data_IF_634109740353
#
_entry.id   IF_634109740353
#
_cell.length_a   1.000
_cell.length_b   1.000
_cell.length_c   1.000
_cell.angle_alpha   90.00
_cell.angle_beta   90.00
_cell.angle_gamma   90.00
#
_symmetry.space_group_name_H-M   'P 1'
#
loop_
_entity.id
_entity.type
_entity.pdbx_description
1 polymer ?
#
# COMPACT_ATOMS: atom_id res chain seq x y z
N UNK A 1 -14.53 31.57 27.53
CA UNK A 1 -12.87 31.00 27.68
C UNK A 1 -12.19 31.11 26.33
N UNK A 2 -11.23 32.29 26.25
CA UNK A 2 -10.26 32.30 25.63
C UNK A 2 -9.16 31.40 25.70
N UNK A 3 -9.09 30.51 24.66
CA UNK A 3 -7.82 29.84 24.94
C UNK A 3 -6.45 30.49 24.70
N UNK A 4 -5.29 30.22 25.64
CA UNK A 4 -4.35 31.23 25.62
C UNK A 4 -3.20 31.16 24.01
N UNK A 5 -3.85 30.45 23.01
CA UNK A 5 -3.30 30.30 22.14
C UNK A 5 -4.34 30.76 20.62
N UNK A 6 -3.63 31.69 20.01
CA UNK A 6 -4.35 32.38 18.60
C UNK A 6 -4.81 30.91 17.43
N UNK A 7 -5.62 30.29 17.64
CA UNK A 7 -6.63 29.43 16.72
C UNK A 7 -6.85 29.85 15.25
N UNK A 8 -6.30 31.32 14.74
CA UNK A 8 -6.43 31.66 13.93
C UNK A 8 -5.16 31.49 12.71
N UNK A 9 -3.89 31.23 13.84
CA UNK A 9 -2.38 31.32 12.88
C UNK A 9 -2.20 29.71 12.22
N UNK A 10 -2.22 29.74 10.82
CA UNK A 10 -2.09 28.58 10.15
C UNK A 10 -1.81 27.58 10.43
N UNK A 11 0.09 28.26 11.01
CA UNK A 11 0.91 26.72 11.64
C UNK A 11 0.07 26.39 12.69
N UNK A 12 -0.30 26.94 14.02
CA UNK A 12 -1.31 26.62 14.96
C UNK A 12 -2.24 25.32 14.75
N UNK A 13 -2.76 25.70 13.80
CA UNK A 13 -3.85 24.74 13.12
C UNK A 13 -3.28 23.71 12.96
N UNK A 14 -2.04 23.88 12.36
CA UNK A 14 -1.42 22.49 11.49
C UNK A 14 -0.96 21.49 12.62
N UNK A 15 -0.04 22.29 13.37
CA UNK A 15 0.19 21.90 14.88
C UNK A 15 -0.68 21.13 15.33
N UNK A 16 -1.92 21.84 15.91
CA UNK A 16 -3.37 20.71 16.83
C UNK A 16 -3.81 19.94 15.99
N UNK A 17 -3.68 19.90 14.57
CA UNK A 17 -3.99 18.48 13.49
C UNK A 17 -3.48 17.97 13.86
N UNK A 18 -2.12 17.70 13.83
CA UNK A 18 -0.76 17.16 13.91
C UNK A 18 -1.00 16.10 15.17
N UNK A 19 -0.86 17.16 15.99
CA UNK A 19 -1.28 16.04 17.45
C UNK A 19 -2.44 15.61 17.81
N UNK A 20 -3.48 15.46 17.11
CA UNK A 20 -4.55 15.08 17.19
C UNK A 20 -4.23 13.45 16.10
N UNK A 21 -3.43 13.74 15.29
CA UNK A 21 -3.11 12.68 14.23
C UNK A 21 -1.84 11.27 15.05
N UNK A 22 -0.85 12.38 16.19
CA UNK A 22 0.26 11.57 16.96
C UNK A 22 -0.94 10.79 17.95
N UNK A 23 -2.30 11.34 18.66
CA UNK A 23 -3.03 10.40 19.70
C UNK A 23 -3.58 9.75 18.77
N UNK A 24 -4.24 9.51 17.96
CA UNK A 24 -5.84 8.68 17.31
C UNK A 24 -4.66 7.93 16.44
N UNK A 25 -3.19 7.83 15.49
CA UNK A 25 -2.88 6.72 14.51
C UNK A 25 -2.11 5.43 15.50
N UNK A 26 -1.57 5.97 16.37
CA UNK A 26 -0.81 4.57 16.97
C UNK A 26 -2.02 3.81 18.28
N UNK A 27 -2.97 4.45 18.42
CA UNK A 27 -3.86 4.03 19.45
C UNK A 27 -4.99 3.25 18.38
N UNK A 28 -5.48 3.55 16.86
CA UNK A 28 -6.04 2.78 16.11
C UNK A 28 -5.21 1.50 15.44
N UNK A 29 -3.75 1.82 15.50
CA UNK A 29 -2.85 0.48 15.07
C UNK A 29 -3.03 -0.28 16.25
N UNK A 30 -2.65 0.07 17.12
CA UNK A 30 -3.33 -0.71 18.36
C UNK A 30 -4.05 -2.00 18.49
N UNK A 31 -4.99 -1.16 18.36
CA UNK A 31 -6.30 -1.59 18.41
C UNK A 31 -6.44 -2.49 17.46
N UNK A 32 -5.82 -2.45 16.11
CA UNK A 32 -5.84 -3.59 15.06
C UNK A 32 -4.93 -4.64 15.62
N UNK A 33 -3.92 -4.44 15.64
CA UNK A 33 -2.75 -5.04 16.07
C UNK A 33 -3.50 -6.18 17.09
N UNK A 34 -4.56 -6.02 18.16
CA UNK A 34 -4.98 -5.62 19.47
C UNK A 34 -6.39 -7.51 19.00
N UNK A 35 -6.66 -6.75 17.80
CA UNK A 35 -8.05 -7.65 17.15
C UNK A 35 -7.23 -8.63 16.52
N UNK A 36 -6.17 -8.34 15.64
CA UNK A 36 -5.90 -9.54 15.00
C UNK A 36 -5.42 -10.51 15.85
N UNK A 37 -4.45 -10.39 17.04
CA UNK A 37 -3.91 -11.25 18.09
C UNK A 37 -5.12 -12.18 19.19
N UNK A 38 -6.27 -11.60 19.32
CA UNK A 38 -6.99 -12.00 19.85
C UNK A 38 -7.89 -12.94 19.35
N UNK A 39 -7.94 -12.89 17.38
CA UNK A 39 -9.07 -13.55 16.78
C UNK A 39 -8.03 -14.41 15.93
N UNK A 40 -6.64 -14.28 16.45
CA UNK A 40 -6.14 -14.96 15.85
C UNK A 40 -5.69 -16.11 17.23
N UNK A 41 -5.36 -16.23 18.54
CA UNK A 41 -5.01 -16.74 19.44
C UNK A 41 -5.94 -17.24 21.13
N UNK A 42 -7.06 -16.19 20.99
CA UNK A 42 -7.73 -16.42 22.19
C UNK A 42 -9.03 -17.06 21.43
N UNK A 43 -9.52 -16.66 20.39
CA UNK A 43 -10.83 -17.11 19.99
C UNK A 43 -10.93 -18.39 19.56
N UNK A 44 -12.01 -19.16 19.71
CA UNK A 44 -12.47 -20.35 19.48
C UNK A 44 -13.88 -20.13 18.58
N UNK A 45 -14.23 -20.69 17.35
CA UNK A 45 -13.09 -20.71 16.56
C UNK A 45 -11.98 -19.76 16.34
N UNK A 46 -11.06 -20.01 16.45
CA UNK A 46 -9.49 -18.59 15.34
C UNK A 46 -10.08 -18.63 14.55
N UNK A 47 -9.74 -17.40 14.03
CA UNK A 47 -9.73 -16.93 12.82
C UNK A 47 -9.17 -17.53 11.40
N UNK A 48 -8.38 -18.00 11.79
CA UNK A 48 -7.54 -19.51 11.39
C UNK A 48 -8.36 -20.36 10.79
N UNK A 49 -8.90 -21.60 11.97
CA UNK A 49 -9.65 -22.02 11.88
C UNK A 49 -11.77 -21.80 10.91
N UNK A 50 -11.84 -20.64 10.77
CA UNK A 50 -12.84 -20.09 10.29
C UNK A 50 -12.11 -20.08 8.69
N UNK A 51 -11.21 -19.65 8.30
CA UNK A 51 -10.30 -20.08 6.82
C UNK A 51 -10.50 -21.32 6.42
N UNK A 52 -9.83 -21.85 7.63
CA UNK A 52 -9.69 -23.39 6.96
C UNK A 52 -11.59 -24.06 6.66
N UNK A 53 -12.25 -23.53 7.48
CA UNK A 53 -13.43 -23.87 7.51
C UNK A 53 -14.34 -23.27 5.40
N UNK A 54 -13.42 -21.93 5.83
CA UNK A 54 -14.52 -21.78 4.19
C UNK A 54 -13.06 -21.24 3.30
N UNK A 55 -12.88 -22.77 3.07
CA UNK A 55 -11.46 -22.41 1.82
C UNK A 55 -11.76 -22.11 0.99
N UNK A 56 -11.05 -20.89 0.83
CA UNK A 56 -11.05 -20.72 -1.04
C UNK A 56 -9.77 -20.90 -1.84
N UNK A 57 -9.71 -20.78 -3.32
CA UNK A 57 -8.40 -20.68 -3.87
C UNK A 57 -7.48 -19.88 -3.57
N UNK A 58 -7.98 -18.12 -2.82
CA UNK A 58 -7.60 -17.49 -2.42
C UNK A 58 -6.63 -17.21 -1.07
N UNK A 59 -7.13 -18.45 -0.36
CA UNK A 59 -6.31 -18.59 0.91
C UNK A 59 -5.14 -18.98 1.08
N UNK A 60 -4.12 -17.97 1.78
CA UNK A 60 -2.56 -18.54 1.17
C UNK A 60 -1.84 -18.97 2.51
N UNK A 61 -1.10 -19.59 2.46
CA UNK A 61 -0.30 -20.28 3.65
C UNK A 61 -0.32 -19.32 5.36
N UNK A 62 -0.48 -19.85 6.11
CA UNK A 62 -0.78 -19.09 7.44
C UNK A 62 0.22 -18.21 7.86
N UNK A 63 1.59 -19.33 7.86
CA UNK A 63 2.57 -18.31 7.79
C UNK A 63 3.23 -17.27 7.22
N UNK A 64 3.14 -17.65 5.94
CA UNK A 64 3.41 -16.62 4.80
C UNK A 64 2.52 -15.59 4.79
N UNK A 65 1.33 -15.39 5.25
CA UNK A 65 0.55 -14.40 5.78
C UNK A 65 0.56 -13.33 7.00
N UNK A 66 1.05 -14.34 7.92
CA UNK A 66 1.43 -13.94 9.16
C UNK A 66 2.50 -13.01 9.37
N UNK A 67 3.43 -13.37 8.33
CA UNK A 67 4.81 -12.91 8.34
C UNK A 67 4.41 -11.04 7.42
N UNK A 68 4.04 -11.31 6.66
CA UNK A 68 3.07 -10.29 5.96
C UNK A 68 2.73 -9.39 6.77
N UNK A 69 1.71 -9.46 7.55
CA UNK A 69 1.77 -9.05 8.66
C UNK A 69 2.23 -8.07 9.66
N UNK A 70 3.06 -9.15 10.17
CA UNK A 70 4.07 -8.75 11.26
C UNK A 70 5.13 -7.63 10.72
N UNK A 71 5.07 -7.50 9.49
CA UNK A 71 6.43 -6.77 8.27
C UNK A 71 5.68 -5.49 8.65
N UNK A 72 4.71 -5.46 8.23
CA UNK A 72 3.42 -4.64 7.81
C UNK A 72 3.58 -3.66 9.21
N UNK A 73 2.92 -4.59 9.98
CA UNK A 73 2.81 -3.95 11.56
C UNK A 73 3.89 -2.94 11.96
N UNK A 74 5.45 -3.78 12.17
CA UNK A 74 6.67 -3.18 12.23
C UNK A 74 6.42 -1.31 11.38
N UNK A 75 6.13 -1.74 10.08
CA UNK A 75 6.43 -0.73 9.51
C UNK A 75 5.22 0.75 9.95
N UNK A 76 3.95 0.04 10.48
CA UNK A 76 3.12 0.81 10.87
C UNK A 76 3.52 1.54 12.55
N UNK A 77 4.02 0.84 13.11
CA UNK A 77 4.57 1.37 14.56
C UNK A 77 5.52 2.06 14.05
N UNK A 78 6.35 1.88 12.97
CA UNK A 78 7.62 2.91 12.72
C UNK A 78 7.36 4.09 12.49
N UNK A 79 6.14 4.29 11.90
CA UNK A 79 5.58 5.36 10.95
C UNK A 79 5.10 6.24 12.19
N UNK A 80 4.01 5.25 13.36
CA UNK A 80 3.75 6.20 14.50
C UNK A 80 4.83 6.80 15.25
N UNK A 81 6.41 6.30 15.40
CA UNK A 81 7.37 6.96 15.67
C UNK A 81 7.42 8.38 15.24
N UNK A 82 7.53 8.04 13.66
CA UNK A 82 7.84 9.39 12.84
C UNK A 82 6.95 10.70 13.07
N UNK A 83 5.59 9.95 13.41
CA UNK A 83 4.60 11.54 13.67
C UNK A 83 4.81 11.95 14.72
N UNK A 84 5.62 11.26 15.78
CA UNK A 84 6.34 11.68 16.77
C UNK A 84 7.43 13.03 16.82
N UNK A 85 8.54 12.22 15.85
CA UNK A 85 9.62 12.75 15.33
C UNK A 85 9.49 13.97 14.21
N UNK A 86 8.72 14.53 13.79
CA UNK A 86 8.10 15.35 12.99
C UNK A 86 8.28 16.36 13.43
N UNK A 87 9.13 17.54 13.19
CA UNK A 87 9.39 18.51 13.44
C UNK A 87 9.41 20.01 12.33
N UNK A 88 9.63 19.33 10.91
CA UNK A 88 9.63 20.10 9.62
C UNK A 88 8.21 20.47 9.46
N UNK A 89 7.73 21.67 8.97
CA UNK A 89 6.58 22.14 8.11
C UNK A 89 5.87 20.89 7.32
N UNK A 90 6.92 20.79 6.21
CA UNK A 90 6.58 20.52 4.86
C UNK A 90 6.15 18.70 5.28
N UNK A 91 6.64 17.56 6.41
CA UNK A 91 6.14 16.76 6.87
C UNK A 91 4.99 16.48 7.62
N UNK A 92 4.57 17.64 8.48
CA UNK A 92 3.65 17.80 9.05
C UNK A 92 2.25 17.95 8.14
N UNK A 93 2.39 18.81 6.66
CA UNK A 93 1.80 18.82 5.96
C UNK A 93 1.22 17.78 5.19
N UNK A 94 2.44 16.90 4.87
CA UNK A 94 2.32 15.90 4.29
C UNK A 94 1.30 14.28 5.15
N UNK A 95 1.64 14.44 6.52
CA UNK A 95 1.23 13.70 7.56
C UNK A 95 -0.40 14.00 7.47
N UNK A 96 -0.75 15.24 7.54
CA UNK A 96 -2.08 15.68 7.96
C UNK A 96 -2.72 15.46 6.65
N UNK A 97 -2.51 16.36 5.56
CA UNK A 97 -3.65 16.03 4.34
C UNK A 97 -2.94 15.25 3.03
N UNK A 98 -1.98 14.27 3.63
CA UNK A 98 -1.72 12.60 2.56
C UNK A 98 -2.56 11.37 2.64
N UNK A 99 -1.65 11.38 4.20
CA UNK A 99 -2.33 10.04 4.79
C UNK A 99 -3.73 10.40 5.90
N UNK A 100 -3.22 11.46 6.72
CA UNK A 100 -4.62 12.21 7.34
C UNK A 100 -5.50 11.41 8.37
N UNK A 101 -6.73 11.38 9.09
CA UNK A 101 -7.51 10.71 9.75
C UNK A 101 -7.83 9.12 8.82
N UNK A 102 -8.07 9.36 7.49
CA UNK A 102 -8.21 8.13 6.81
C UNK A 102 -7.61 6.87 7.22
N UNK A 103 -6.17 6.96 7.57
CA UNK A 103 -5.24 6.01 8.10
C UNK A 103 -6.20 5.35 9.33
N UNK A 104 -6.60 6.76 10.19
CA UNK A 104 -7.12 6.04 11.24
C UNK A 104 -8.18 5.57 10.85
N UNK A 105 -8.92 5.56 10.35
CA UNK A 105 -10.53 4.60 9.90
C UNK A 105 -10.07 3.79 9.28
N UNK A 106 -9.36 3.49 8.51
CA UNK A 106 -8.71 2.03 7.83
C UNK A 106 -8.22 1.19 9.05
N UNK A 107 -7.04 1.53 9.90
CA UNK A 107 -7.18 0.73 11.07
C UNK A 107 -8.00 0.16 11.52
N UNK A 108 -9.09 1.22 12.11
CA UNK A 108 -10.31 0.64 12.98
C UNK A 108 -11.30 -0.68 11.78
N UNK A 109 -11.47 -0.45 10.91
CA UNK A 109 -11.80 -0.85 9.80
C UNK A 109 -11.84 -2.49 9.51
N UNK A 110 -10.51 -2.55 9.30
CA UNK A 110 -9.28 -3.77 9.38
C UNK A 110 -9.57 -4.09 10.69
N UNK A 111 -9.65 -3.56 11.77
CA UNK A 111 -9.59 -4.40 13.21
C UNK A 111 -11.57 -4.72 13.50
N UNK A 112 -12.52 -4.14 12.63
CA UNK A 112 -13.46 -4.61 12.95
C UNK A 112 -13.80 -5.88 11.55
N UNK A 113 -12.91 -5.96 10.59
CA UNK A 113 -12.87 -6.41 9.56
C UNK A 113 -12.72 -7.74 10.55
N UNK A 114 -11.52 -8.14 10.95
CA UNK A 114 -10.73 -9.13 11.50
C UNK A 114 -12.11 -9.90 12.30
N UNK A 115 -12.68 -8.89 12.92
CA UNK A 115 -13.62 -9.51 14.23
C UNK A 115 -14.93 -10.09 13.56
N UNK A 116 -15.58 -9.26 12.22
CA UNK A 116 -16.55 -9.64 11.96
C UNK A 116 -16.33 -10.87 11.30
N UNK A 117 -15.19 -11.02 10.69
CA UNK A 117 -14.87 -12.54 9.75
C UNK A 117 -14.91 -13.37 10.95
N UNK A 118 -13.88 -13.38 11.67
CA UNK A 118 -13.62 -14.78 13.06
C UNK A 118 -15.69 -14.72 12.95
N UNK A 119 -16.76 -13.95 13.30
CA UNK A 119 -17.74 -14.04 14.06
C UNK A 119 -18.24 -14.73 12.38
N UNK A 120 -17.62 -15.03 11.45
CA UNK A 120 -18.53 -15.22 10.30
C UNK A 120 -19.89 -14.26 10.14
N UNK A 121 -19.62 -13.46 10.11
CA UNK A 121 -19.96 -12.08 9.58
C UNK A 121 -19.51 -11.59 8.45
N UNK A 122 -19.58 -12.23 7.36
CA UNK A 122 -19.15 -12.02 6.05
C UNK A 122 -19.08 -11.13 5.25
N UNK A 123 -20.61 -10.97 4.96
CA UNK A 123 -20.79 -9.79 4.39
C UNK A 123 -20.52 -7.97 5.56
N UNK A 124 -20.44 -7.94 6.36
CA UNK A 124 -19.69 -7.14 7.18
C UNK A 124 -18.61 -6.63 7.37
N UNK A 125 -17.80 -8.00 7.14
CA UNK A 125 -16.35 -8.37 6.95
C UNK A 125 -16.27 -7.56 5.54
N UNK A 126 -16.69 -8.03 4.65
CA UNK A 126 -16.57 -7.96 3.41
C UNK A 126 -16.77 -5.94 2.88
N UNK A 127 -17.50 -5.47 3.49
CA UNK A 127 -17.92 -4.12 3.83
C UNK A 127 -16.69 -3.23 4.33
N UNK A 128 -16.43 -3.61 5.57
CA UNK A 128 -15.50 -3.09 5.86
C UNK A 128 -14.25 -3.17 5.10
N UNK A 129 -13.45 -4.61 4.71
CA UNK A 129 -12.58 -4.34 3.65
C UNK A 129 -12.51 -3.30 2.76
N UNK A 130 -13.78 -3.05 2.24
CA UNK A 130 -14.00 -2.18 0.97
C UNK A 130 -13.59 -1.21 0.96
N UNK A 131 -14.26 -0.67 2.29
CA UNK A 131 -14.07 0.88 3.05
C UNK A 131 -12.66 1.04 3.44
N UNK A 132 -11.94 0.26 3.61
CA UNK A 132 -10.85 -0.05 4.06
C UNK A 132 -9.97 0.27 2.85
N UNK A 133 -9.84 -0.43 1.38
CA UNK A 133 -9.09 -0.55 0.83
C UNK A 133 -9.57 1.07 0.11
N UNK A 134 -10.96 1.33 0.01
CA UNK A 134 -11.51 3.03 -0.57
C UNK A 134 -10.46 3.97 0.03
N UNK A 135 -10.22 3.80 1.34
CA UNK A 135 -9.54 4.97 2.25
C UNK A 135 -8.02 4.74 1.97
N UNK A 136 -7.79 3.71 1.44
CA UNK A 136 -6.31 3.46 1.35
C UNK A 136 -6.07 3.76 -0.26
N UNK A 137 -6.89 3.58 -1.26
CA UNK A 137 -6.53 4.24 -2.53
C UNK A 137 -6.58 5.79 -2.92
N UNK A 138 -7.68 6.22 -1.61
CA UNK A 138 -7.75 7.45 -1.66
C UNK A 138 -6.43 8.02 -1.02
N UNK A 139 -5.83 7.71 0.32
CA UNK A 139 -4.14 7.82 0.58
C UNK A 139 -3.28 8.06 -0.30
N UNK A 140 -3.79 6.81 -1.22
CA UNK A 140 -2.28 6.71 -2.23
C UNK A 140 -2.30 7.41 -3.43
N UNK A 141 -3.80 7.86 -3.99
CA UNK A 141 -3.72 8.56 -4.85
C UNK A 141 -3.50 10.49 -3.86
N UNK A 142 -3.91 10.40 -2.73
CA UNK A 142 -3.71 12.10 -2.26
C UNK A 142 -1.79 12.38 -1.88
N UNK A 143 -1.11 10.67 -1.74
CA UNK A 143 0.41 10.75 -1.52
C UNK A 143 0.79 11.13 -2.81
N UNK A 144 0.27 11.39 -4.57
CA UNK A 144 1.22 11.48 -5.65
C UNK A 144 1.24 12.94 -5.31
N UNK A 145 0.60 14.37 -4.85
CA UNK A 145 0.47 15.04 -4.53
C UNK A 145 2.28 15.68 -4.16
N UNK A 146 2.55 14.75 -2.75
CA UNK A 146 3.64 14.85 -1.95
C UNK A 146 4.57 13.69 -2.95
N UNK A 147 5.36 13.68 -3.66
CA UNK A 147 6.32 12.56 -4.60
C UNK A 147 7.49 12.78 -3.36
N UNK A 148 8.03 11.25 -3.41
CA UNK A 148 9.09 10.95 -2.37
C UNK A 148 10.37 11.53 -3.25
N UNK A 149 11.41 12.32 -2.33
CA UNK A 149 12.41 12.67 -2.85
C UNK A 149 13.23 11.85 -2.46
N UNK A 150 14.21 11.50 -3.42
CA UNK A 150 15.85 10.57 -3.04
C UNK A 150 16.69 10.54 -2.52
N UNK A 151 16.70 12.10 -1.49
CA UNK A 151 17.22 12.15 -0.33
C UNK A 151 16.76 11.62 1.24
N UNK A 152 15.96 11.43 0.73
CA UNK A 152 14.83 10.67 2.07
C UNK A 152 14.33 9.80 2.14
N UNK A 153 15.47 8.88 2.36
CA UNK A 153 14.75 7.07 1.69
C UNK A 153 13.84 6.66 2.67
N UNK A 154 14.24 6.77 4.02
CA UNK A 154 14.17 6.75 5.18
C UNK A 154 11.95 6.91 5.51
N UNK A 155 12.18 8.19 5.15
CA UNK A 155 10.71 8.69 4.59
C UNK A 155 9.87 7.83 3.98
N UNK A 156 10.36 7.33 2.72
CA UNK A 156 9.59 6.82 1.31
C UNK A 156 9.52 5.43 2.07
N UNK A 157 10.28 4.43 2.67
CA UNK A 157 10.05 3.41 3.55
C UNK A 157 9.33 3.61 4.19
N UNK A 158 8.95 3.90 5.50
CA UNK A 158 8.36 4.74 6.74
C UNK A 158 7.05 4.93 6.15
N UNK A 159 6.60 5.95 5.39
CA UNK A 159 5.30 6.32 5.05
C UNK A 159 4.64 5.74 3.94
N UNK A 160 5.42 5.62 2.44
CA UNK A 160 4.56 4.95 1.49
C UNK A 160 4.67 3.57 1.63
N UNK A 161 5.70 2.87 1.89
CA UNK A 161 5.79 1.38 2.09
C UNK A 161 4.38 0.81 2.98
N UNK A 162 4.22 0.64 4.24
CA UNK A 162 3.06 0.07 4.69
C UNK A 162 1.96 0.71 4.41
N UNK A 163 1.67 1.83 3.88
CA UNK A 163 0.38 2.21 2.67
C UNK A 163 0.21 1.15 1.66
N UNK A 164 1.24 0.94 0.81
CA UNK A 164 1.32 0.14 -0.32
C UNK A 164 1.44 -1.05 -0.14
N UNK A 165 1.83 -2.10 0.96
CA UNK A 165 1.75 -3.13 1.56
C UNK A 165 0.40 -3.26 2.54
N UNK A 166 -0.54 -2.38 2.77
CA UNK A 166 -2.21 -2.32 3.05
C UNK A 166 -2.65 -2.59 1.94
N UNK A 167 -2.91 -2.20 0.79
CA UNK A 167 -3.25 -2.04 -0.32
C UNK A 167 -3.32 -3.26 -0.97
N UNK A 168 -1.93 -3.09 -0.86
CA UNK A 168 -1.63 -4.63 -1.78
C UNK A 168 -2.44 -6.31 -0.88
N UNK A 169 -2.05 -6.77 -0.07
CA UNK A 169 -2.88 -7.22 0.67
C UNK A 169 -4.75 -7.31 1.01
N UNK A 170 -5.01 -6.28 1.27
CA UNK A 170 -6.58 -6.22 1.34
C UNK A 170 -7.42 -6.49 -0.66
N UNK A 171 -6.22 -5.83 -1.69
CA UNK A 171 -6.75 -5.62 -2.80
C UNK A 171 -6.66 -7.42 -3.15
N UNK A 172 -5.48 -8.10 -3.09
CA UNK A 172 -4.98 -9.05 -4.15
C UNK A 172 -5.30 -10.26 -2.84
N UNK A 173 -5.34 -10.44 -2.03
CA UNK A 173 -6.03 -11.24 -1.13
C UNK A 173 -7.14 -11.13 -0.35
N UNK A 174 -6.77 -10.02 0.26
CA UNK A 174 -8.43 -10.11 1.46
C UNK A 174 -9.84 -9.85 0.89
N UNK A 175 -10.49 -9.20 -0.26
CA UNK A 175 -11.08 -8.78 -0.91
C UNK A 175 -11.70 -10.03 -2.10
N UNK A 176 -10.44 -10.49 -2.49
CA UNK A 176 -11.31 -11.85 -3.50
C UNK A 176 -11.77 -12.81 -2.86
N UNK A 177 -11.01 -12.96 -1.23
CA UNK A 177 -11.09 -14.25 -0.63
C UNK A 177 -12.71 -14.14 0.49
N UNK A 178 -12.94 -12.84 0.64
CA UNK A 178 -13.92 -12.17 0.91
C UNK A 178 -15.25 -12.45 0.01
N UNK A 179 -15.47 -11.99 -1.31
CA UNK A 179 -16.06 -12.51 -2.41
C UNK A 179 -16.41 -13.65 -2.60
N UNK A 180 -15.34 -14.82 -2.45
CA UNK A 180 -15.64 -16.04 -3.06
C UNK A 180 -16.53 -16.55 -1.49
N UNK A 181 -16.06 -16.22 -0.45
CA UNK A 181 -16.84 -16.67 0.62
C UNK A 181 -18.31 -16.47 0.72
N UNK A 182 -18.66 -14.90 0.17
CA UNK A 182 -19.81 -14.53 0.32
C UNK A 182 -20.70 -15.10 -0.70
N UNK A 183 -19.88 -15.40 -1.90
CA UNK A 183 -20.72 -15.65 -3.43
C UNK A 183 -20.99 -17.64 -2.93
N UNK A 184 -20.64 -18.21 -1.66
CA UNK A 184 -20.29 -19.33 -1.46
C UNK A 184 -19.82 -20.45 -2.34
N UNK A 185 -18.65 -19.85 -2.83
CA UNK A 185 -17.90 -19.97 -3.90
C UNK A 185 -16.55 -20.88 -3.00
N UNK A 186 -17.11 -22.03 -1.73
CA UNK A 186 -16.12 -22.12 -1.32
C UNK A 186 -15.69 -23.93 -0.38
N UNK A 187 -14.63 -24.29 -0.86
CA UNK A 187 -14.37 -25.80 -0.80
C UNK A 187 -14.57 -26.65 0.77
N UNK A 188 -14.76 -26.81 0.90
CA UNK A 188 -14.93 -28.11 2.07
C UNK A 188 -14.22 -28.98 1.65
N UNK A 189 -12.90 -28.95 3.20
CA UNK A 189 -11.89 -29.79 3.45
C UNK A 189 -12.14 -31.71 3.26
N UNK A 190 -13.32 -31.55 3.57
CA UNK A 190 -14.13 -33.11 3.79
C UNK A 190 -14.16 -34.22 2.17
N UNK A 191 -14.16 -32.78 1.32
CA UNK A 191 -14.63 -32.83 -0.17
C UNK A 191 -13.33 -32.86 -1.07
N UNK A 192 -12.65 -33.63 -1.52
CA UNK A 192 -11.54 -33.46 -2.59
C UNK A 192 -12.00 -33.04 -4.03
N UNK A 193 -12.77 -33.05 -4.47
CA UNK A 193 -13.65 -33.49 -5.77
C UNK A 193 -14.32 -31.63 -5.63
N UNK A 194 -14.12 -31.37 -4.92
CA UNK A 194 -15.06 -29.88 -4.84
C UNK A 194 -14.47 -28.85 -5.38
N UNK A 195 -12.59 -28.89 -5.32
CA UNK A 195 -11.58 -27.60 -5.61
C UNK A 195 -11.51 -27.49 -7.17
N UNK A 196 -12.23 -28.09 -7.73
CA UNK A 196 -11.68 -28.28 -9.43
C UNK A 196 -13.54 -27.09 -9.57
N UNK A 197 -14.40 -27.35 -8.71
CA UNK A 197 -15.67 -26.51 -8.60
C UNK A 197 -15.04 -24.50 -9.19
N UNK A 198 -15.94 -23.88 -9.58
CA UNK A 198 -15.55 -22.04 -9.76
C UNK A 198 -13.75 -22.31 -10.00
N UNK A 199 -12.76 -23.06 -10.50
CA UNK A 199 -11.97 -22.78 -10.86
C UNK A 199 -11.36 -21.95 -11.44
N UNK A 200 -12.31 -21.59 -12.82
CA UNK A 200 -12.06 -20.78 -13.99
C UNK A 200 -12.47 -19.24 -13.18
N UNK A 201 -13.65 -19.59 -12.59
CA UNK A 201 -13.57 -17.97 -11.88
C UNK A 201 -12.67 -17.75 -10.79
N UNK A 202 -12.01 -18.92 -10.56
CA UNK A 202 -10.76 -18.31 -9.43
C UNK A 202 -9.82 -18.08 -10.50
N UNK A 203 -9.35 -18.33 -11.47
CA UNK A 203 -8.24 -18.05 -12.72
C UNK A 203 -9.23 -16.53 -13.16
N UNK A 204 -10.02 -16.36 -13.24
CA UNK A 204 -10.43 -15.08 -13.92
C UNK A 204 -9.91 -13.61 -12.82
N UNK A 205 -10.70 -14.07 -11.73
CA UNK A 205 -10.18 -12.90 -10.51
C UNK A 205 -8.80 -12.79 -10.06
N UNK A 206 -7.82 -13.64 -10.11
CA UNK A 206 -6.10 -13.79 -9.83
C UNK A 206 -5.88 -13.39 -10.85
N UNK A 207 -5.80 -13.47 -12.53
CA UNK A 207 -5.98 -12.33 -13.53
C UNK A 207 -5.87 -11.53 -13.58
N UNK A 208 -7.57 -11.03 -13.52
CA UNK A 208 -7.72 -9.62 -13.15
C UNK A 208 -7.48 -8.73 -11.88
N UNK A 209 -6.65 -9.33 -10.65
CA UNK A 209 -6.55 -8.77 -9.73
C UNK A 209 -4.97 -8.44 -9.74
N UNK A 210 -4.36 -9.01 -10.34
CA UNK A 210 -2.84 -9.33 -10.65
C UNK A 210 -3.05 -8.76 -11.72
N UNK A 211 -3.39 -8.28 -12.90
CA UNK A 211 -2.93 -7.78 -13.90
C UNK A 211 -2.93 -6.19 -13.11
N UNK A 212 -3.57 -5.86 -12.54
CA UNK A 212 -3.69 -4.10 -12.03
C UNK A 212 -3.18 -3.86 -11.00
N UNK A 213 -2.30 -5.07 -10.49
CA UNK A 213 -0.92 -4.64 -9.86
C UNK A 213 0.14 -5.00 -10.63
N UNK A 214 0.34 -5.65 -11.50
CA UNK A 214 1.23 -6.00 -12.38
C UNK A 214 1.08 -4.29 -13.32
N UNK A 215 0.07 -3.47 -13.98
CA UNK A 215 0.20 -2.50 -14.59
C UNK A 215 0.97 -1.52 -13.56
N UNK A 216 0.05 -1.49 -12.68
CA UNK A 216 0.99 -0.33 -11.39
C UNK A 216 2.23 -0.55 -11.10
N UNK A 217 2.75 -1.62 -11.33
CA UNK A 217 4.41 -1.81 -11.47
C UNK A 217 4.84 -1.58 -13.25
N UNK A 218 4.12 -1.84 -14.22
CA UNK A 218 4.61 -1.51 -15.62
C UNK A 218 4.44 0.17 -15.36
N UNK A 219 3.86 0.74 -14.94
CA UNK A 219 3.91 2.49 -15.24
C UNK A 219 4.80 3.26 -14.21
N UNK A 220 4.97 2.69 -13.14
CA UNK A 220 5.95 3.21 -11.95
C UNK A 220 7.37 3.10 -11.42
N UNK A 221 7.14 1.47 -12.17
CA UNK A 221 8.64 0.89 -11.89
C UNK A 221 8.63 0.49 -9.81
N UNK A 222 7.60 0.48 -9.22
CA UNK A 222 7.41 0.35 -7.79
C UNK A 222 7.86 -0.73 -7.43
N UNK A 223 9.16 -0.83 -6.63
CA UNK A 223 9.90 -2.04 -5.90
C UNK A 223 8.34 -2.83 -5.00
N UNK A 224 7.85 -2.15 -4.18
CA UNK A 224 7.41 -2.41 -3.23
C UNK A 224 6.35 -3.21 -3.30
N UNK A 225 5.49 -2.92 -4.73
CA UNK A 225 4.61 -3.50 -5.70
C UNK A 225 4.66 -4.68 -5.68
N UNK A 226 5.94 -4.97 -6.46
CA UNK A 226 6.57 -6.09 -6.96
C UNK A 226 6.68 -6.47 -5.71
N UNK A 227 7.63 -6.72 -4.83
CA UNK A 227 7.59 -7.79 -3.67
C UNK A 227 6.26 -7.46 -3.33
N UNK A 228 5.32 -7.62 -2.94
CA UNK A 228 4.29 -7.14 -1.63
C UNK A 228 3.47 -8.11 -2.44
N UNK A 229 3.46 -7.75 -3.87
CA UNK A 229 2.12 -8.78 -4.95
C UNK A 229 3.18 -10.39 -5.23
N UNK A 230 4.60 -10.21 -5.16
CA UNK A 230 5.16 -11.85 -5.58
C UNK A 230 4.92 -12.43 -3.98
N UNK A 231 4.93 -12.00 -2.71
CA UNK A 231 4.92 -12.18 -1.82
C UNK A 231 3.71 -12.97 -1.70
N UNK A 232 2.48 -12.31 -1.88
CA UNK A 232 0.91 -12.49 -1.68
C UNK A 232 1.13 -14.00 -2.59
N UNK A 233 0.77 -13.70 -3.59
CA UNK A 233 1.09 -15.12 -4.59
C UNK A 233 1.70 -16.20 -4.23
N UNK A 234 3.04 -16.11 -3.78
CA UNK A 234 3.76 -17.03 -3.10
C UNK A 234 3.20 -17.97 -1.89
N UNK A 235 2.56 -16.84 -0.75
CA UNK A 235 1.73 -17.51 -0.25
C UNK A 235 0.61 -17.97 -0.51
N UNK A 236 -0.06 -17.52 -1.53
CA UNK A 236 -1.08 -18.47 -2.12
C UNK A 236 -0.52 -20.07 -3.01
N UNK A 237 0.45 -19.87 -3.69
CA UNK A 237 1.32 -20.89 -4.02
C UNK A 237 1.54 -21.75 -3.38
N UNK A 238 2.12 -21.75 -2.34
CA UNK A 238 2.79 -22.89 -1.18
C UNK A 238 1.19 -23.23 -0.22
N UNK A 239 -0.41 -22.89 -0.33
CA UNK A 239 -1.28 -23.72 0.60
C UNK A 239 -1.85 -24.22 -0.89
N UNK A 240 -2.00 -25.69 -0.12
CA UNK A 240 -2.70 -27.09 -0.86
C UNK A 240 -3.62 -27.32 -0.51
N UNK A 241 -4.83 -28.38 -1.02
CA UNK A 241 -4.51 -28.41 -2.05
C UNK A 241 -5.27 -27.14 -2.89
N UNK A 242 -4.36 -27.02 -4.15
CA UNK A 242 -4.92 -26.17 -5.60
C UNK A 242 -5.65 -26.93 -7.01
N UNK A 243 -6.43 -26.05 -7.08
CA UNK A 243 -6.86 -26.65 -8.71
C UNK A 243 -5.64 -25.84 -9.84
N UNK A 244 -4.88 -27.47 -10.77
CA UNK A 244 -4.16 -27.09 -11.77
C UNK A 244 -3.84 -25.81 -12.12
N UNK A 245 -5.09 -25.11 -12.76
CA UNK A 245 -5.72 -23.99 -13.76
C UNK A 245 -5.34 -22.27 -12.97
N UNK A 246 -5.84 -22.51 -11.35
CA UNK A 246 -5.25 -21.91 -10.71
C UNK A 246 -4.12 -21.44 -10.73
N UNK A 247 -3.87 -22.59 -9.94
CA UNK A 247 -2.25 -23.05 -9.48
C UNK A 247 -0.65 -22.14 -10.61
N UNK A 248 -1.20 -22.79 -12.03
CA UNK A 248 -0.71 -22.01 -13.57
C UNK A 248 -0.75 -20.65 -13.28
N UNK A 249 -1.90 -19.82 -12.65
CA UNK A 249 -2.10 -18.56 -13.25
C UNK A 249 -1.26 -18.07 -11.73
N UNK A 250 -1.56 -18.21 -10.50
CA UNK A 250 -0.72 -18.36 -9.60
C UNK A 250 1.14 -18.28 -10.20
N UNK A 251 1.19 -19.14 -10.42
CA UNK A 251 2.90 -19.16 -11.24
C UNK A 251 3.19 -18.56 -11.95
N UNK A 252 2.86 -18.36 -13.13
CA UNK A 252 2.89 -16.98 -14.16
C UNK A 252 3.36 -15.76 -13.26
N UNK A 253 2.00 -15.08 -12.74
CA UNK A 253 2.25 -13.91 -12.05
C UNK A 253 3.50 -13.53 -10.81
N UNK A 254 3.75 -14.71 -10.31
CA UNK A 254 4.86 -15.47 -9.37
C UNK A 254 6.47 -14.59 -10.17
N UNK A 255 6.34 -14.87 -10.98
CA UNK A 255 7.38 -14.80 -12.15
C UNK A 255 7.20 -13.33 -13.14
N UNK A 256 5.83 -12.99 -13.74
CA UNK A 256 5.90 -11.77 -13.94
C UNK A 256 6.10 -10.36 -13.19
N UNK A 257 5.48 -10.03 -12.17
CA UNK A 257 5.96 -9.24 -10.91
C UNK A 257 7.28 -9.10 -11.32
N UNK A 258 8.76 -9.65 -10.76
CA UNK A 258 10.01 -9.86 -10.67
C UNK A 258 10.67 -9.14 -12.26
N UNK A 259 10.01 -10.01 -13.19
CA UNK A 259 10.23 -10.23 -14.37
C UNK A 259 10.35 -8.50 -14.69
N UNK A 260 9.50 -8.15 -14.82
CA UNK A 260 8.76 -6.86 -14.73
C UNK A 260 9.51 -5.67 -14.30
N UNK A 261 9.77 -5.81 -12.74
CA UNK A 261 10.65 -4.89 -12.06
C UNK A 261 12.21 -4.67 -12.76
N UNK A 262 12.41 -6.12 -13.01
CA UNK A 262 14.02 -5.80 -13.24
C UNK A 262 14.41 -5.62 -14.35
N UNK A 263 13.24 -5.89 -15.75
CA UNK A 263 13.26 -5.35 -17.12
C UNK A 263 12.99 -4.07 -17.63
N UNK A 264 12.04 -3.09 -16.19
CA UNK A 264 12.13 -1.59 -16.11
C UNK A 264 13.40 -1.18 -15.28
N UNK A 265 14.01 -1.76 -14.67
CA UNK A 265 14.96 -1.41 -13.49
C UNK A 265 15.93 -1.11 -14.71
N UNK A 266 16.55 -2.19 -15.29
CA UNK A 266 17.89 -2.39 -16.25
C UNK A 266 17.22 -1.29 -17.51
N UNK A 267 15.99 -1.06 -18.10
CA UNK A 267 15.48 -0.41 -19.36
C UNK A 267 15.99 0.95 -18.64
N UNK A 268 15.27 1.81 -17.25
CA UNK A 268 15.76 2.95 -16.79
C UNK A 268 17.24 3.33 -16.13
N UNK A 269 17.49 2.23 -16.36
CA UNK A 269 19.17 2.24 -15.89
C UNK A 269 20.06 2.76 -17.12
N UNK A 270 19.84 2.13 -18.52
CA UNK A 270 20.69 1.99 -19.30
C UNK A 270 19.83 3.19 -20.41
N UNK A 271 18.43 3.79 -20.21
CA UNK A 271 18.39 4.80 -20.61
C UNK A 271 18.51 6.36 -20.13
N UNK A 272 18.80 6.34 -18.58
CA UNK A 272 19.56 7.47 -17.96
C UNK A 272 20.71 7.36 -18.49
N UNK A 273 21.62 6.58 -18.80
CA UNK A 273 23.08 6.98 -19.35
C UNK A 273 22.90 7.59 -20.70
N UNK A 274 22.05 7.52 -21.08
CA UNK A 274 22.15 7.71 -22.96
C UNK A 274 21.66 9.64 -22.97
N UNK A 275 21.22 10.26 -22.17
CA UNK A 275 21.48 11.97 -22.13
C UNK A 275 22.72 12.65 -22.17
N UNK A 276 23.67 12.80 -23.06
CA UNK A 276 24.70 13.40 -22.84
C UNK A 276 23.95 14.31 -23.40
N UNK A 277 24.20 15.13 -21.97
CA UNK A 277 24.02 17.30 -22.49
C UNK A 277 24.88 17.20 -23.32
N UNK A 278 24.96 17.87 -24.45
CA UNK A 278 25.60 18.63 -25.37
C UNK A 278 26.48 19.55 -24.62
N UNK A 279 27.78 19.60 -24.37
CA UNK A 279 28.01 20.75 -24.12
C UNK A 279 27.77 22.07 -24.93
N UNK A 280 26.95 22.97 -24.40
CA UNK A 280 26.64 24.18 -24.62
C UNK A 280 28.03 24.69 -25.30
N UNK A 281 27.48 24.99 -26.70
CA UNK A 281 28.41 24.96 -28.30
C UNK A 281 28.97 26.76 -27.10
N UNK A 282 30.26 26.60 -27.14
CA UNK A 282 30.76 27.99 -26.65
C UNK A 282 30.11 29.58 -27.15
N UNK A 283 29.84 29.23 -28.63
CA UNK A 283 28.98 30.23 -29.05
C UNK A 283 27.79 30.50 -28.61
N UNK A 284 27.04 29.41 -28.46
CA UNK A 284 25.62 29.46 -27.02
C UNK A 284 25.81 29.92 -25.98
N UNK A 285 26.87 29.89 -25.45
CA UNK A 285 27.30 30.08 -24.30
C UNK A 285 27.89 32.17 -24.36
N UNK A 286 28.75 32.32 -25.45
CA UNK A 286 28.76 33.78 -25.63
C UNK A 286 27.32 33.79 -26.23
N UNK A 287 26.86 34.16 -26.95
CA UNK A 287 25.58 34.76 -27.26
C UNK A 287 24.50 35.26 -25.97
N UNK A 288 24.31 33.69 -25.31
CA UNK A 288 23.36 34.19 -23.76
C UNK A 288 24.29 34.87 -22.83
N UNK A 289 25.86 35.02 -22.80
CA UNK A 289 26.75 35.93 -21.68
C UNK A 289 26.14 37.34 -22.55
N UNK A 290 26.37 38.03 -23.75
CA UNK A 290 26.36 38.67 -24.39
C UNK A 290 25.01 39.47 -24.33
N UNK A 291 23.82 38.21 -24.42
CA UNK A 291 22.23 39.24 -24.21
C UNK A 291 22.28 39.22 -22.82
N UNK A 292 22.84 38.63 -22.08
CA UNK A 292 22.38 39.02 -20.43
C UNK A 292 23.04 40.58 -20.52
N UNK A 293 24.50 40.67 -20.74
CA UNK A 293 24.95 42.33 -20.59
C UNK A 293 24.37 43.36 -21.06
N UNK A 294 23.96 43.00 -22.14
CA UNK A 294 22.81 43.56 -23.39
C UNK A 294 21.44 44.28 -22.48
N UNK A 295 21.14 43.37 -21.31
CA UNK A 295 20.16 43.19 -20.72
C UNK A 295 19.93 44.54 -19.70
N UNK A 296 21.12 44.02 -18.56
CA UNK A 296 22.03 44.95 -17.69
C UNK A 296 22.04 46.60 -17.94
N UNK A 297 22.71 46.80 -19.18
CA UNK A 297 23.34 47.90 -19.89
C UNK A 297 21.85 48.58 -20.20
N UNK A 298 20.83 48.53 -20.60
CA UNK A 298 19.48 48.61 -20.99
C UNK A 298 18.66 48.73 -19.58
N UNK A 299 18.91 48.48 -18.52
CA UNK A 299 18.31 48.72 -17.63
C UNK A 299 18.72 49.70 -16.53
N UNK A 300 19.90 49.99 -16.84
CA UNK A 300 20.78 51.29 -16.08
C UNK A 300 21.01 52.23 -17.00
N UNK A 301 20.17 52.43 -18.44
CA UNK A 301 19.83 53.67 -18.93
C UNK A 301 18.54 54.28 -18.31
N UNK A 302 17.83 53.87 -17.68
CA UNK A 302 16.36 53.93 -17.53
C UNK A 302 16.70 54.86 -15.92
N UNK A 303 17.42 54.79 -15.30
CA UNK A 303 17.56 55.59 -13.89
C UNK A 303 18.31 56.83 -14.73
#
# INVERSE_FOLDING_TARGET
MSLPFDSSHPAIRLALKHARLQAFTPMAVLLNVAAVVICAVVLNPSSKEVSDNFSTPFNPNPTALALYWLVTFVLLISYCLLLIVANKPEKQEMMVYGVGLCLVFVQCFMALNIVAFTLKFFIASLVFTSLSLLFLVWIHLSLYMYPPHHSRPVEFILIHTPIRLLIVVTFLQELPQLLFIVLGWTYHASKPDDHQKHAWQAVAFIVAFNMAGVLEVALRGDFVWAFAGTWIIIGQLIARPKPAPVFAADLIFTIVYPVLYVTLFVWRHLSGGGRIALPIDEEEAEISRARAAVAVRNGQSRQ
#
